data_IF_121806856740
#
_entry.id   IF_121806856740
#
_cell.length_a   1.000
_cell.length_b   1.000
_cell.length_c   1.000
_cell.angle_alpha   90.00
_cell.angle_beta   90.00
_cell.angle_gamma   90.00
#
_symmetry.space_group_name_H-M   'P 1'
#
loop_
_entity.id
_entity.type
_entity.pdbx_description
1 polymer ?
#
# COMPACT_ATOMS: atom_id res chain seq x y z
N UNK A 1 30.19 -20.51 47.94
CA UNK A 1 29.80 -20.97 46.99
C UNK A 1 28.22 -20.31 46.24
N UNK A 2 28.39 -19.77 45.96
CA UNK A 2 27.05 -18.92 45.31
C UNK A 2 26.15 -19.44 44.87
N UNK A 3 25.02 -20.31 45.04
CA UNK A 3 24.16 -21.08 44.03
C UNK A 3 22.91 -20.26 43.68
N UNK A 4 23.31 -19.75 42.25
CA UNK A 4 22.23 -19.16 41.67
C UNK A 4 21.07 -20.06 41.24
N UNK A 5 19.73 -20.09 42.10
CA UNK A 5 18.48 -20.71 41.82
C UNK A 5 18.14 -20.29 40.46
N UNK A 6 18.38 -21.00 39.10
CA UNK A 6 18.26 -20.68 37.77
C UNK A 6 16.19 -21.14 37.53
N UNK A 7 16.00 -20.09 37.04
CA UNK A 7 15.33 -20.44 35.86
C UNK A 7 14.59 -21.84 35.75
N UNK A 8 13.58 -21.88 35.86
CA UNK A 8 12.52 -23.10 36.11
C UNK A 8 12.30 -23.07 34.90
N UNK A 9 12.15 -24.28 34.37
CA UNK A 9 11.20 -24.48 33.04
C UNK A 9 9.23 -24.08 33.08
N UNK A 10 8.94 -24.15 34.62
CA UNK A 10 7.88 -23.67 34.61
C UNK A 10 7.58 -21.87 34.58
N UNK A 11 8.89 -21.45 35.02
CA UNK A 11 8.82 -19.68 34.38
C UNK A 11 8.80 -19.50 32.92
N UNK A 12 9.86 -20.46 32.29
CA UNK A 12 9.43 -20.03 30.72
C UNK A 12 8.56 -20.18 30.30
N UNK A 13 7.99 -21.40 30.80
CA UNK A 13 6.49 -21.76 30.06
C UNK A 13 5.29 -20.43 30.51
N UNK A 14 5.51 -19.90 31.70
CA UNK A 14 4.67 -19.18 32.02
C UNK A 14 5.21 -17.53 30.93
N UNK A 15 6.53 -17.41 31.08
CA UNK A 15 6.58 -16.53 30.19
C UNK A 15 6.79 -16.40 28.46
N UNK A 16 6.23 -17.61 28.07
CA UNK A 16 6.25 -17.92 26.62
C UNK A 16 4.48 -17.95 26.62
N UNK A 17 4.03 -18.21 27.34
CA UNK A 17 2.26 -18.09 27.26
C UNK A 17 1.71 -16.62 27.71
N UNK A 18 2.59 -15.45 28.29
CA UNK A 18 2.32 -13.99 28.29
C UNK A 18 2.93 -14.00 27.04
N UNK A 19 3.74 -14.27 26.49
CA UNK A 19 4.53 -13.26 24.92
C UNK A 19 3.16 -13.65 24.35
N UNK A 20 3.07 -15.54 24.15
CA UNK A 20 1.59 -15.39 23.12
C UNK A 20 0.20 -14.70 23.26
N UNK A 21 -0.14 -14.55 24.21
CA UNK A 21 -1.25 -13.34 24.64
C UNK A 21 -0.89 -12.32 24.33
N UNK A 22 -0.31 -11.35 24.00
CA UNK A 22 0.22 -10.43 23.86
C UNK A 22 0.82 -10.40 22.66
N UNK A 23 1.03 -11.73 21.39
CA UNK A 23 1.05 -11.09 19.84
C UNK A 23 -0.77 -11.24 19.35
N UNK A 24 -1.10 -12.54 20.21
CA UNK A 24 -2.74 -12.09 19.99
C UNK A 24 -3.20 -11.23 19.85
N UNK A 25 -2.91 -10.29 20.52
CA UNK A 25 -3.56 -8.77 20.65
C UNK A 25 -2.83 -8.11 20.03
N UNK A 26 -1.53 -7.75 19.77
CA UNK A 26 -0.73 -7.11 18.68
C UNK A 26 -0.98 -7.45 17.40
N UNK A 27 -1.06 -8.50 16.51
CA UNK A 27 -1.26 -9.26 15.66
C UNK A 27 -2.64 -8.64 14.60
N UNK A 28 -3.17 -9.03 15.55
CA UNK A 28 -4.99 -8.14 14.74
C UNK A 28 -5.02 -6.60 14.65
N UNK A 29 -4.21 -5.84 15.82
CA UNK A 29 -4.23 -4.33 15.44
C UNK A 29 -3.07 -4.19 14.24
N UNK A 30 -1.86 -4.72 14.25
CA UNK A 30 -0.91 -4.38 13.48
C UNK A 30 -1.54 -5.07 11.64
N UNK A 31 -2.03 -5.98 12.06
CA UNK A 31 -2.77 -6.54 9.77
C UNK A 31 -4.07 -5.04 10.00
N UNK A 32 -4.46 -4.59 10.84
CA UNK A 32 -5.53 -3.52 10.58
C UNK A 32 -5.18 -1.92 10.16
N UNK A 33 -4.14 -2.14 10.76
CA UNK A 33 -3.03 -0.42 10.61
C UNK A 33 -2.32 -0.99 8.70
N UNK A 34 -1.85 -2.26 8.88
CA UNK A 34 -1.28 -2.65 7.56
C UNK A 34 -2.49 -2.18 6.43
N UNK A 35 -4.05 -2.66 6.46
CA UNK A 35 -4.66 -2.67 5.60
C UNK A 35 -5.05 -1.21 5.96
N UNK A 36 -5.06 -0.53 6.66
CA UNK A 36 -5.43 1.05 6.39
C UNK A 36 -4.00 1.70 5.68
N UNK A 37 -3.12 1.46 5.76
CA UNK A 37 -2.14 1.97 4.92
C UNK A 37 -2.29 1.70 3.71
N UNK A 38 -2.30 0.72 3.32
CA UNK A 38 -3.01 0.10 1.73
C UNK A 38 -3.52 0.91 1.53
N UNK A 39 -4.76 0.86 1.63
CA UNK A 39 -5.98 1.93 1.71
C UNK A 39 -5.79 3.33 1.22
N UNK A 40 -4.88 4.08 2.10
CA UNK A 40 -4.47 5.56 1.71
C UNK A 40 -3.38 5.44 0.98
N UNK A 41 -2.61 4.35 0.52
CA UNK A 41 -1.44 4.29 -0.60
C UNK A 41 -1.79 4.38 -1.57
N UNK A 42 -3.30 3.55 -1.81
CA UNK A 42 -3.55 2.82 -3.28
C UNK A 42 -4.67 4.83 -3.28
N UNK A 43 -5.40 4.83 -2.74
CA UNK A 43 -5.92 6.38 -2.83
C UNK A 43 -4.70 7.56 -3.39
N UNK A 44 -4.03 7.33 -2.43
CA UNK A 44 -2.86 8.58 -2.83
C UNK A 44 -2.24 8.34 -4.49
N UNK A 45 -1.89 6.86 -4.62
CA UNK A 45 -1.75 6.77 -6.19
C UNK A 45 -2.72 6.98 -7.21
N UNK A 46 -4.05 6.83 -6.58
CA UNK A 46 -5.12 7.27 -8.20
C UNK A 46 -4.84 8.46 -8.73
N UNK A 47 -4.57 9.53 -6.81
CA UNK A 47 -4.48 10.67 -7.00
C UNK A 47 -3.45 11.31 -7.68
N UNK A 48 -2.42 10.89 -7.64
CA UNK A 48 -1.24 10.92 -8.68
C UNK A 48 -1.62 11.09 -10.05
N UNK A 49 -1.96 9.80 -10.12
CA UNK A 49 -2.32 9.21 -11.31
C UNK A 49 -3.48 10.28 -12.37
N UNK A 50 -4.21 10.78 -11.66
CA UNK A 50 -5.33 11.75 -12.25
C UNK A 50 -4.77 13.04 -12.51
N UNK A 51 -3.65 13.37 -11.46
CA UNK A 51 -2.83 14.81 -11.45
C UNK A 51 -2.15 14.56 -12.91
N UNK A 52 -1.69 13.78 -13.15
CA UNK A 52 -0.93 12.87 -14.82
C UNK A 52 -1.51 13.00 -15.78
N UNK A 53 -3.19 12.53 -15.68
CA UNK A 53 -4.13 12.96 -16.84
C UNK A 53 -4.13 13.81 -16.87
N UNK A 54 -4.67 14.88 -16.10
CA UNK A 54 -4.91 16.05 -15.83
C UNK A 54 -4.02 17.10 -16.37
N UNK A 55 -2.74 16.74 -16.18
CA UNK A 55 -1.62 17.46 -17.16
C UNK A 55 -1.46 16.89 -18.54
N UNK A 56 -1.53 15.72 -18.48
CA UNK A 56 -1.80 15.48 -20.22
C UNK A 56 -2.96 16.13 -20.96
N UNK A 57 -4.08 16.17 -20.70
CA UNK A 57 -5.26 17.07 -21.04
C UNK A 57 -5.08 18.61 -21.81
N UNK A 58 -3.99 18.86 -20.14
CA UNK A 58 -3.80 20.73 -20.88
C UNK A 58 -2.97 20.81 -21.36
N UNK A 59 -1.78 20.31 -21.76
CA UNK A 59 -0.95 19.79 -22.68
C UNK A 59 -1.95 19.55 -24.30
N UNK A 60 -2.19 18.77 -24.30
CA UNK A 60 -3.04 18.05 -25.25
C UNK A 60 -4.48 18.62 -26.06
N UNK A 61 -5.00 19.69 -26.06
CA UNK A 61 -5.80 20.26 -26.07
C UNK A 61 -6.59 19.30 -27.35
N UNK A 62 -7.95 18.40 -27.04
CA UNK A 62 -8.90 18.15 -27.61
C UNK A 62 -8.88 16.37 -28.04
N UNK A 63 -7.35 15.81 -27.34
CA UNK A 63 -7.46 14.60 -27.38
C UNK A 63 -8.45 14.20 -25.95
N UNK A 64 -9.18 12.81 -25.68
CA UNK A 64 -9.83 12.27 -24.93
C UNK A 64 -9.40 11.16 -24.57
N UNK A 65 -8.67 10.47 -25.12
CA UNK A 65 -8.49 8.67 -24.49
C UNK A 65 -6.99 8.97 -23.92
N UNK A 66 -6.90 8.91 -22.43
CA UNK A 66 -5.51 8.95 -22.04
C UNK A 66 -5.09 7.31 -21.96
N UNK A 67 -4.34 7.23 -21.92
CA UNK A 67 -3.65 5.12 -22.00
C UNK A 67 -2.27 5.45 -20.81
N UNK A 68 -2.42 4.71 -19.86
CA UNK A 68 -1.15 4.51 -19.68
C UNK A 68 0.19 4.77 -20.58
N UNK A 69 0.36 3.95 -21.47
CA UNK A 69 1.13 4.08 -22.11
C UNK A 69 1.77 5.17 -23.14
N UNK A 70 0.61 6.19 -23.23
CA UNK A 70 0.58 7.82 -23.59
C UNK A 70 1.23 8.44 -22.41
N UNK A 71 0.93 8.04 -21.08
CA UNK A 71 1.48 8.92 -20.05
C UNK A 71 3.25 8.16 -19.21
N UNK A 72 3.36 7.41 -19.98
CA UNK A 72 4.66 6.93 -19.85
C UNK A 72 5.45 7.08 -21.08
N UNK A 73 5.25 7.31 -21.99
CA UNK A 73 5.86 8.03 -23.49
C UNK A 73 6.02 9.14 -23.14
N UNK A 74 5.47 10.03 -22.68
CA UNK A 74 5.48 11.35 -22.39
C UNK A 74 6.06 11.86 -21.05
N UNK A 75 6.25 10.86 -20.25
CA UNK A 75 6.67 11.07 -19.14
C UNK A 75 6.44 11.92 -17.81
N UNK A 76 4.84 12.03 -18.13
CA UNK A 76 3.55 12.32 -16.94
C UNK A 76 3.95 11.01 -15.99
N UNK A 77 3.82 9.68 -16.46
CA UNK A 77 4.49 8.71 -15.17
C UNK A 77 5.72 7.96 -15.71
N UNK A 78 6.08 7.65 -14.27
CA UNK A 78 7.55 6.61 -14.76
C UNK A 78 6.87 5.13 -14.96
N UNK A 79 7.83 4.22 -15.62
CA UNK A 79 7.24 2.51 -16.05
C UNK A 79 7.49 2.14 -14.69
N UNK A 80 7.88 2.34 -13.53
CA UNK A 80 7.17 2.05 -12.06
C UNK A 80 6.10 2.04 -11.35
N UNK A 81 5.93 3.35 -11.74
CA UNK A 81 4.41 3.89 -11.57
C UNK A 81 3.20 3.71 -12.24
N UNK A 82 3.11 3.43 -13.51
CA UNK A 82 2.48 3.27 -14.16
C UNK A 82 2.43 1.10 -13.73
N UNK A 83 3.63 0.56 -13.53
CA UNK A 83 3.20 -0.94 -13.37
C UNK A 83 2.18 -1.00 -12.04
N UNK A 84 2.79 0.47 -11.13
CA UNK A 84 2.00 0.05 -9.89
C UNK A 84 0.79 0.52 -9.87
N UNK A 85 0.13 1.53 -10.44
CA UNK A 85 -1.16 1.64 -10.74
C UNK A 85 -1.62 0.62 -11.26
N UNK A 86 -1.66 -0.23 -12.38
CA UNK A 86 -2.32 -0.94 -12.81
C UNK A 86 -1.85 -2.64 -12.02
N UNK A 87 -0.82 -2.76 -11.11
CA UNK A 87 -1.05 -3.99 -10.06
C UNK A 87 -2.45 -3.35 -8.81
N UNK A 88 -2.31 -1.84 -8.87
CA UNK A 88 -3.72 -1.80 -7.94
C UNK A 88 -4.73 -1.50 -8.04
N UNK A 89 -5.12 -2.17 -9.81
CA UNK A 89 -6.27 -2.29 -10.43
C UNK A 89 -6.89 -0.55 -10.94
N UNK A 90 -5.98 0.50 -10.88
CA UNK A 90 -6.08 1.61 -11.15
C UNK A 90 -6.38 1.61 -12.88
N UNK A 91 -7.46 1.81 -12.83
CA UNK A 91 -8.29 2.14 -14.65
C UNK A 91 -8.19 3.58 -14.42
N UNK A 92 -7.97 4.36 -15.94
CA UNK A 92 -7.93 5.60 -17.17
C UNK A 92 -9.33 5.32 -17.34
N UNK A 93 -10.76 6.29 -17.11
CA UNK A 93 -11.37 6.37 -18.11
C UNK A 93 -11.79 7.69 -18.79
N UNK A 94 -11.41 7.68 -19.57
CA UNK A 94 -11.23 9.11 -20.39
C UNK A 94 -10.78 10.31 -19.61
N UNK A 95 -11.18 10.87 -18.54
CA UNK A 95 -10.88 12.07 -17.66
C UNK A 95 -10.94 11.61 -16.41
N UNK A 96 -11.28 10.53 -16.00
CA UNK A 96 -11.23 10.13 -14.64
C UNK A 96 -10.21 8.67 -14.21
N UNK A 97 -9.74 8.67 -12.95
CA UNK A 97 -9.19 7.52 -12.77
C UNK A 97 -9.89 7.01 -11.03
N UNK A 98 -10.20 5.37 -11.33
CA UNK A 98 -11.39 4.69 -10.79
C UNK A 98 -10.55 3.43 -10.12
N UNK A 99 -11.07 2.73 -9.10
CA UNK A 99 -11.15 1.29 -9.22
C UNK A 99 -11.98 0.72 -10.38
N UNK A 100 -11.34 -0.63 -10.67
CA UNK A 100 -12.57 -1.46 -11.13
C UNK A 100 -12.95 -2.20 -10.25
N UNK A 101 -14.19 -1.94 -9.85
CA UNK A 101 -14.94 -2.66 -9.18
C UNK A 101 -15.48 -3.66 -9.55
#
# INVERSE_FOLDING_TARGET
>A
MTHRHGFTLVEMTIVLFIISLLILIILPNLNGQRHRAQGIHEHAMATVVQGQVTAYLDDHEGEHNVTYEQLVKEKYLTPQQAHQATAEHLTIKGDTVGEQT
#
